data_IF_378612144604
#
_entry.id   IF_378612144604
#
_cell.length_a   1.000
_cell.length_b   1.000
_cell.length_c   1.000
_cell.angle_alpha   90.00
_cell.angle_beta   90.00
_cell.angle_gamma   90.00
#
_symmetry.space_group_name_H-M   'P 1'
#
loop_
_entity.id
_entity.type
_entity.pdbx_description
1 polymer ?
#
# COMPACT_ATOMS: atom_id res chain seq x y z
N UNK A 1 -20.05 -4.79 -32.93
CA UNK A 1 -20.02 -3.42 -32.19
C UNK A 1 -19.23 -2.18 -32.87
N UNK A 2 -19.23 -1.15 -33.74
CA UNK A 2 -18.56 -0.50 -34.84
C UNK A 2 -17.73 0.25 -34.04
N UNK A 3 -16.12 0.50 -34.61
CA UNK A 3 -14.87 1.52 -34.42
C UNK A 3 -15.27 2.36 -33.96
N UNK A 4 -16.46 3.20 -34.34
CA UNK A 4 -16.84 4.32 -34.41
C UNK A 4 -17.63 4.16 -32.52
N UNK A 5 -18.40 3.50 -32.11
CA UNK A 5 -18.91 3.25 -30.60
C UNK A 5 -18.12 2.86 -29.67
N UNK A 6 -16.71 2.48 -30.47
CA UNK A 6 -15.49 2.44 -29.22
C UNK A 6 -14.65 3.63 -28.85
N UNK A 7 -14.63 4.31 -29.88
CA UNK A 7 -14.05 5.71 -29.79
C UNK A 7 -14.89 6.79 -29.39
N UNK A 8 -16.67 6.70 -29.73
CA UNK A 8 -17.08 7.65 -28.68
C UNK A 8 -17.33 7.24 -27.22
N UNK A 9 -16.98 5.89 -26.77
CA UNK A 9 -16.54 5.48 -25.76
C UNK A 9 -15.83 6.31 -24.73
N UNK A 10 -14.54 5.89 -25.67
CA UNK A 10 -13.31 6.49 -25.14
C UNK A 10 -13.57 7.93 -24.97
N UNK A 11 -13.72 8.32 -25.97
CA UNK A 11 -13.95 9.93 -25.71
C UNK A 11 -14.78 10.32 -24.96
N UNK A 12 -15.83 9.73 -24.50
CA UNK A 12 -17.18 9.99 -23.33
C UNK A 12 -16.29 9.38 -21.96
N UNK A 13 -15.23 8.61 -21.61
CA UNK A 13 -14.25 8.50 -20.60
C UNK A 13 -13.42 9.55 -20.54
N UNK A 14 -13.17 10.33 -21.57
CA UNK A 14 -12.00 11.62 -21.86
C UNK A 14 -12.95 12.61 -22.03
N UNK A 15 -14.64 12.50 -21.92
CA UNK A 15 -14.93 13.74 -21.45
C UNK A 15 -14.46 14.31 -19.70
N UNK A 16 -13.46 15.18 -19.51
CA UNK A 16 -13.54 15.89 -18.76
C UNK A 16 -14.86 16.20 -17.48
N UNK A 17 -14.46 15.31 -16.86
CA UNK A 17 -15.19 15.95 -15.17
C UNK A 17 -14.07 17.60 -15.53
N UNK A 18 -15.36 18.75 -15.32
CA UNK A 18 -14.83 19.72 -15.16
C UNK A 18 -14.11 19.87 -14.39
N UNK A 19 -12.97 19.05 -13.95
CA UNK A 19 -11.92 19.39 -12.90
C UNK A 19 -11.62 20.95 -12.43
N UNK A 20 -12.24 21.39 -11.91
CA UNK A 20 -12.42 22.83 -11.22
C UNK A 20 -11.03 22.72 -10.55
N UNK A 21 -10.08 23.06 -11.10
CA UNK A 21 -8.61 23.44 -9.83
C UNK A 21 -9.10 23.65 -8.42
N UNK A 22 -8.85 22.97 -7.43
CA UNK A 22 -8.54 23.53 -6.01
C UNK A 22 -7.30 24.26 -5.26
N UNK A 23 -6.63 24.36 -5.93
CA UNK A 23 -5.33 25.25 -6.29
C UNK A 23 -5.87 26.97 -6.50
N UNK A 24 -5.92 27.67 -5.15
CA UNK A 24 -5.93 28.92 -4.85
C UNK A 24 -4.77 29.51 -5.89
N UNK A 25 -5.13 29.88 -6.81
CA UNK A 25 -4.08 30.97 -7.74
C UNK A 25 -4.13 32.10 -7.46
N UNK A 26 -5.20 32.75 -7.19
CA UNK A 26 -5.07 34.23 -6.46
C UNK A 26 -4.39 34.11 -5.33
N UNK A 27 -4.76 33.12 -4.26
CA UNK A 27 -4.13 33.23 -3.11
C UNK A 27 -2.30 33.99 -3.46
N UNK A 28 -1.68 32.59 -4.31
CA UNK A 28 -0.70 32.43 -4.87
C UNK A 28 -0.12 33.61 -6.17
N UNK A 29 -0.64 34.73 -6.00
CA UNK A 29 -0.74 35.74 -7.12
C UNK A 29 -0.41 35.22 -8.32
N UNK A 30 -1.11 33.98 -8.74
CA UNK A 30 -0.78 33.77 -10.64
C UNK A 30 -2.05 34.64 -10.75
N UNK A 31 -2.16 35.48 -11.72
CA UNK A 31 -3.15 36.08 -12.00
C UNK A 31 -2.87 36.13 -13.97
N UNK A 32 -1.76 35.74 -14.42
CA UNK A 32 -1.57 35.75 -15.46
C UNK A 32 -1.91 34.40 -16.03
N UNK A 33 -2.82 34.57 -16.80
CA UNK A 33 -3.60 33.75 -18.02
C UNK A 33 -2.70 32.36 -18.69
N UNK A 34 -1.59 32.58 -18.89
CA UNK A 34 -0.96 31.67 -19.69
C UNK A 34 -0.35 31.13 -18.79
N UNK A 35 0.40 31.19 -17.24
CA UNK A 35 0.98 30.23 -16.27
C UNK A 35 -0.09 29.25 -15.94
N UNK A 36 -1.24 30.39 -16.00
CA UNK A 36 -2.62 29.53 -15.29
C UNK A 36 -2.74 28.06 -16.51
N UNK A 37 -3.31 28.39 -17.24
CA UNK A 37 -3.26 27.66 -17.92
C UNK A 37 -2.63 26.71 -18.13
N UNK A 38 -1.14 26.52 -18.24
CA UNK A 38 -0.05 25.70 -18.08
C UNK A 38 -0.42 24.93 -16.74
N UNK A 39 -0.44 25.51 -16.22
CA UNK A 39 -0.66 24.84 -14.91
C UNK A 39 -1.71 23.57 -14.64
N UNK A 40 -2.73 24.20 -15.05
CA UNK A 40 -4.38 23.59 -15.24
C UNK A 40 -3.48 22.22 -15.89
N UNK A 41 -2.93 22.59 -17.14
CA UNK A 41 -2.41 21.39 -18.23
C UNK A 41 -1.78 20.44 -17.57
N UNK A 42 -0.25 20.99 -16.56
CA UNK A 42 0.08 20.14 -15.69
C UNK A 42 -0.69 19.50 -14.59
N UNK A 43 -1.42 19.75 -13.97
CA UNK A 43 -2.35 19.41 -12.79
C UNK A 43 -3.21 18.33 -13.53
N UNK A 44 -3.51 17.92 -14.87
CA UNK A 44 -4.10 17.62 -15.27
C UNK A 44 -3.56 16.30 -16.08
N UNK A 45 -1.92 16.19 -16.12
CA UNK A 45 -1.33 15.28 -16.75
C UNK A 45 -0.83 14.30 -14.90
N UNK A 46 -0.58 15.22 -14.11
CA UNK A 46 -0.48 15.27 -12.55
C UNK A 46 -1.12 14.24 -12.26
N UNK A 47 -2.36 14.52 -12.27
CA UNK A 47 -3.84 13.20 -11.70
C UNK A 47 -3.82 12.10 -12.40
N UNK A 48 -3.74 12.12 -13.76
CA UNK A 48 -3.69 10.71 -14.17
C UNK A 48 -2.70 10.21 -14.43
N UNK A 49 -1.55 10.37 -14.25
CA UNK A 49 -0.26 9.74 -14.07
C UNK A 49 -0.37 9.41 -12.70
N UNK A 50 -0.90 9.81 -11.32
CA UNK A 50 -1.18 9.86 -10.42
C UNK A 50 -2.16 8.25 -9.92
N UNK A 51 -3.17 8.73 -10.43
CA UNK A 51 -4.70 7.47 -10.74
C UNK A 51 -3.73 5.98 -11.49
N UNK A 52 -2.52 6.31 -12.41
CA UNK A 52 -2.12 5.29 -13.39
C UNK A 52 -1.20 4.60 -12.12
N UNK A 53 -0.29 5.53 -11.52
CA UNK A 53 0.82 5.04 -10.71
C UNK A 53 -0.20 3.88 -9.49
N UNK A 54 -1.15 4.62 -9.14
CA UNK A 54 -2.26 3.27 -7.88
C UNK A 54 -3.05 2.47 -8.79
N UNK A 55 -3.35 2.63 -9.76
CA UNK A 55 -3.36 1.46 -10.64
C UNK A 55 -2.21 0.43 -11.07
N UNK A 56 -1.72 0.56 -11.18
CA UNK A 56 -0.34 -0.57 -11.19
C UNK A 56 0.33 -0.77 -10.16
N UNK A 57 0.23 0.06 -8.89
CA UNK A 57 0.61 -0.73 -7.16
C UNK A 57 -0.37 -1.83 -7.34
N UNK A 58 -0.71 -1.93 -7.11
CA UNK A 58 -2.10 -3.28 -7.04
C UNK A 58 -2.34 -4.45 -7.80
N UNK A 59 -2.08 -3.71 -9.04
CA UNK A 59 -1.75 -4.74 -10.20
C UNK A 59 -0.49 -5.24 -10.35
N UNK A 60 1.18 -4.80 -9.58
CA UNK A 60 2.11 -5.20 -9.41
C UNK A 60 2.00 -6.45 -8.50
N UNK A 61 1.28 -5.73 -7.07
CA UNK A 61 0.81 -6.43 -5.74
C UNK A 61 0.13 -8.00 -6.14
N UNK A 62 -0.89 -7.53 -7.19
CA UNK A 62 -1.54 -8.92 -7.84
C UNK A 62 -0.48 -10.02 -8.68
N UNK A 63 0.18 -9.48 -9.04
CA UNK A 63 1.22 -10.37 -10.25
C UNK A 63 2.23 -11.16 -9.29
N UNK A 64 2.55 -10.05 -8.15
CA UNK A 64 3.53 -10.84 -7.45
C UNK A 64 3.01 -12.06 -6.51
N UNK A 65 1.92 -11.81 -6.16
CA UNK A 65 1.08 -12.69 -5.34
C UNK A 65 0.96 -13.90 -5.75
N UNK A 66 0.06 -13.86 -6.90
CA UNK A 66 -0.16 -14.97 -8.10
C UNK A 66 0.83 -16.02 -8.07
N UNK A 67 1.98 -15.10 -8.83
CA UNK A 67 3.33 -15.73 -9.14
C UNK A 67 4.03 -16.70 -7.93
N UNK A 68 3.69 -15.81 -6.74
CA UNK A 68 4.05 -16.60 -5.55
C UNK A 68 3.60 -17.95 -5.05
N UNK A 69 2.60 -17.68 -5.22
CA UNK A 69 1.29 -18.97 -5.25
C UNK A 69 1.53 -20.15 -6.39
N UNK A 70 1.78 -19.93 -7.52
CA UNK A 70 1.97 -20.68 -8.89
C UNK A 70 3.48 -21.22 -8.23
N UNK A 71 4.59 -20.24 -7.61
CA UNK A 71 5.59 -21.23 -7.50
C UNK A 71 5.90 -21.84 -6.31
N UNK A 72 4.98 -22.02 -4.79
CA UNK A 72 5.08 -22.31 -4.24
C UNK A 72 5.43 -23.96 -3.59
N UNK A 73 5.10 -24.26 -4.66
CA UNK A 73 6.10 -25.82 -4.66
C UNK A 73 6.98 -26.26 -5.52
N UNK A 74 7.74 -25.37 -6.16
CA UNK A 74 8.90 -25.27 -6.71
C UNK A 74 10.04 -24.78 -6.27
N UNK A 75 10.88 -26.19 -5.77
CA UNK A 75 12.21 -26.01 -5.14
C UNK A 75 13.37 -24.39 -5.44
N UNK A 76 14.48 -24.97 -4.47
CA UNK A 76 15.36 -23.63 -4.03
C UNK A 76 15.09 -21.81 -4.45
N UNK A 77 13.53 -22.10 -3.69
CA UNK A 77 13.36 -20.21 -3.59
C UNK A 77 13.05 -19.89 -4.97
N UNK A 78 12.48 -20.76 -5.91
CA UNK A 78 12.15 -20.09 -7.17
C UNK A 78 12.05 -18.59 -7.52
N UNK A 79 10.54 -18.58 -6.57
CA UNK A 79 10.10 -17.02 -6.35
C UNK A 79 10.98 -16.32 -5.94
N UNK A 80 12.14 -16.13 -5.50
CA UNK A 80 13.50 -15.10 -5.00
C UNK A 80 14.03 -14.99 -6.36
N UNK A 81 14.19 -15.89 -7.07
CA UNK A 81 15.26 -15.91 -7.98
C UNK A 81 14.51 -15.09 -8.90
N UNK A 82 13.21 -15.47 -9.63
CA UNK A 82 12.53 -15.04 -10.36
C UNK A 82 12.14 -13.10 -9.86
N UNK A 83 11.59 -12.78 -9.01
CA UNK A 83 11.84 -11.24 -8.63
C UNK A 83 13.25 -10.75 -8.94
N UNK A 84 14.08 -11.33 -8.47
CA UNK A 84 15.38 -10.72 -8.06
C UNK A 84 16.57 -10.73 -9.80
N UNK A 85 15.73 -11.50 -10.79
CA UNK A 85 15.72 -11.37 -12.27
C UNK A 85 15.07 -10.18 -12.67
N UNK A 86 13.99 -10.19 -11.88
CA UNK A 86 13.43 -8.31 -12.31
C UNK A 86 13.91 -7.53 -11.71
N UNK A 87 15.21 -7.50 -11.49
CA UNK A 87 16.31 -6.40 -10.68
C UNK A 87 15.03 -5.84 -9.01
N UNK A 88 14.06 -6.52 -8.64
CA UNK A 88 13.31 -6.15 -7.49
C UNK A 88 13.81 -6.67 -6.43
N UNK A 89 13.49 -5.83 -5.26
CA UNK A 89 14.43 -5.72 -4.13
C UNK A 89 13.42 -6.52 -3.30
N UNK A 90 13.63 -7.55 -2.35
CA UNK A 90 12.57 -8.52 -1.30
C UNK A 90 11.73 -7.65 -0.57
N UNK A 91 12.50 -6.60 0.26
CA UNK A 91 11.39 -5.69 1.28
C UNK A 91 10.45 -5.06 0.20
N UNK A 92 10.41 -4.37 -1.24
CA UNK A 92 9.66 -4.42 -1.71
C UNK A 92 8.90 -4.88 -2.36
N UNK A 93 9.47 -6.31 -2.67
CA UNK A 93 8.19 -7.54 -3.34
C UNK A 93 7.30 -7.95 -2.13
N UNK A 94 7.67 -8.30 -1.12
CA UNK A 94 7.00 -8.66 0.68
C UNK A 94 5.68 -7.46 0.44
N UNK A 95 6.14 -6.60 0.67
CA UNK A 95 5.30 -5.28 1.30
C UNK A 95 4.57 -4.95 -0.19
N UNK A 96 4.36 -5.28 -1.34
CA UNK A 96 3.30 -5.25 -2.21
C UNK A 96 2.70 -6.03 -2.15
N UNK A 97 3.22 -7.31 -2.03
CA UNK A 97 2.36 -8.57 -2.01
C UNK A 97 1.11 -8.11 -0.47
N UNK A 98 1.98 -7.51 0.62
CA UNK A 98 1.10 -7.50 1.96
C UNK A 98 -0.22 -6.53 1.75
N UNK A 99 0.02 -5.66 0.81
CA UNK A 99 -0.45 -4.29 -0.04
C UNK A 99 -1.99 -4.79 -0.45
N UNK A 100 -1.28 -5.72 -1.78
CA UNK A 100 -2.66 -6.48 -2.53
C UNK A 100 -3.26 -7.72 -1.20
N UNK A 101 -2.88 -8.36 -0.14
CA UNK A 101 -3.51 -8.84 0.85
C UNK A 101 -4.69 -8.06 1.59
N UNK A 102 -3.88 -6.70 1.66
CA UNK A 102 -5.07 -6.01 2.73
C UNK A 102 -6.03 -5.48 1.82
N UNK A 103 -6.03 -5.05 0.29
CA UNK A 103 -6.63 -4.75 -0.94
C UNK A 103 -7.70 -6.10 -1.08
N UNK A 104 -7.50 -7.16 -0.77
CA UNK A 104 -8.27 -7.98 -1.10
C UNK A 104 -8.85 -8.82 -0.24
N UNK A 105 -8.80 -8.74 1.07
CA UNK A 105 -9.62 -8.31 2.14
C UNK A 105 -10.77 -7.28 2.57
N UNK A 106 -10.14 -6.31 2.47
CA UNK A 106 -11.22 -4.84 2.45
C UNK A 106 -11.70 -4.34 1.58
N UNK A 107 -11.00 -4.76 0.27
CA UNK A 107 -11.98 -3.92 -0.94
C UNK A 107 -12.26 -2.90 -0.78
N UNK A 108 -10.99 -1.61 -0.58
CA UNK A 108 -11.13 -0.48 -0.28
C UNK A 108 -9.57 0.49 -0.93
N UNK A 109 -10.56 0.60 -1.73
CA UNK A 109 -9.63 1.95 -2.85
C UNK A 109 -8.25 2.74 -2.34
N UNK A 110 -8.79 3.40 -0.97
CA UNK A 110 -7.70 4.01 -0.30
C UNK A 110 -6.56 3.51 -0.59
N UNK A 111 -6.47 2.22 -0.36
CA UNK A 111 -4.83 0.70 -0.07
C UNK A 111 -4.17 1.32 -1.01
N UNK A 112 -4.35 1.87 -2.12
CA UNK A 112 -3.81 2.18 -3.31
C UNK A 112 -2.48 3.52 -2.60
N UNK A 113 -2.93 4.11 -1.55
CA UNK A 113 -2.38 5.41 -1.45
C UNK A 113 -1.60 4.82 0.01
N UNK A 114 -1.88 4.05 0.75
CA UNK A 114 -1.03 3.83 2.10
C UNK A 114 0.23 4.18 2.06
N UNK A 115 1.20 4.84 3.05
CA UNK A 115 2.26 4.74 3.11
C UNK A 115 2.91 3.14 3.44
N UNK A 116 4.01 3.48 3.22
CA UNK A 116 4.73 1.92 3.61
C UNK A 116 4.94 1.95 5.08
N UNK A 117 4.95 2.70 5.64
CA UNK A 117 4.58 2.46 6.98
C UNK A 117 3.01 2.22 7.92
N UNK A 118 2.32 2.31 7.44
CA UNK A 118 0.65 2.21 7.40
C UNK A 118 0.71 0.39 6.77
N UNK A 119 0.88 0.25 5.63
CA UNK A 119 0.92 -1.33 5.13
C UNK A 119 1.93 -1.83 6.01
N UNK A 120 2.99 -1.50 6.77
CA UNK A 120 3.54 -2.35 7.81
C UNK A 120 3.11 -2.64 9.09
N UNK A 121 2.33 -1.66 9.44
CA UNK A 121 2.12 -1.82 10.44
C UNK A 121 0.49 -2.45 10.97
N UNK A 122 -0.20 -2.47 9.80
CA UNK A 122 -1.31 -3.26 9.46
C UNK A 122 -0.89 -4.63 9.45
N UNK A 123 0.41 -5.02 8.40
CA UNK A 123 0.53 -5.77 8.25
C UNK A 123 1.28 -7.09 9.73
N UNK A 124 2.20 -6.08 10.28
CA UNK A 124 2.55 -6.97 11.48
C UNK A 124 1.91 -7.12 12.63
N UNK A 125 1.33 -5.94 12.88
CA UNK A 125 0.25 -6.76 14.00
C UNK A 125 -0.89 -7.14 14.48
N UNK A 126 -1.32 -7.53 15.48
CA UNK A 126 -2.53 -8.52 15.68
C UNK A 126 -3.48 -7.26 15.72
N UNK A 127 -4.87 -7.11 14.82
CA UNK A 127 -5.30 -5.79 15.31
C UNK A 127 -6.94 -6.48 15.04
N UNK A 128 -7.86 -5.85 15.31
CA UNK A 128 -9.26 -6.23 15.00
C UNK A 128 -9.44 -5.69 13.44
N UNK A 129 -10.90 -5.98 12.95
CA UNK A 129 -10.68 -5.71 11.63
C UNK A 129 -11.26 -4.21 11.61
N UNK A 130 -12.21 -3.67 12.62
CA UNK A 130 -12.46 -2.31 13.35
C UNK A 130 -11.61 -1.34 12.93
N UNK A 131 -10.37 -1.69 13.92
CA UNK A 131 -9.00 -0.95 13.86
C UNK A 131 -8.43 -0.99 12.75
N UNK A 132 -8.32 -2.24 12.00
CA UNK A 132 -7.49 -1.60 10.28
C UNK A 132 -8.46 -0.97 8.95
N UNK A 133 -9.87 -0.66 9.87
CA UNK A 133 -10.72 -0.16 9.24
C UNK A 133 -10.81 1.52 9.00
N UNK A 134 -10.42 1.54 10.38
CA UNK A 134 -10.47 2.55 10.85
C UNK A 134 -8.96 3.49 10.60
N UNK A 135 -7.90 2.74 10.19
CA UNK A 135 -6.71 3.33 10.11
C UNK A 135 -7.03 3.37 8.27
N UNK A 136 -7.11 2.65 7.74
CA UNK A 136 -7.69 2.61 6.12
C UNK A 136 -7.85 3.30 5.57
N UNK A 137 -9.45 4.25 6.72
CA UNK A 137 -10.31 5.63 6.31
C UNK A 137 -10.28 6.47 6.44
N UNK A 138 -9.06 6.75 7.38
CA UNK A 138 -8.73 8.22 8.06
C UNK A 138 -7.85 8.87 7.20
N UNK A 139 -8.41 10.56 7.22
CA UNK A 139 -7.75 11.28 6.36
C UNK A 139 -6.37 10.97 6.87
N UNK A 140 -5.56 11.00 7.73
CA UNK A 140 -4.13 10.64 8.09
C UNK A 140 -3.39 9.29 8.63
N UNK A 141 -4.16 8.68 8.37
CA UNK A 141 -3.60 6.82 9.01
C UNK A 141 -2.43 7.02 9.76
N UNK A 142 -1.36 7.52 9.40
CA UNK A 142 0.03 7.46 10.06
C UNK A 142 -0.55 8.36 11.47
N UNK A 143 -1.39 9.24 11.63
CA UNK A 143 -1.75 9.90 13.13
C UNK A 143 -2.84 8.58 14.15
N UNK A 144 -3.86 8.24 12.75
CA UNK A 144 -3.90 7.08 13.24
C UNK A 144 -3.89 5.99 14.28
N UNK A 145 -2.49 5.66 13.53
CA UNK A 145 -1.99 4.59 14.12
C UNK A 145 -1.29 5.40 15.54
N UNK A 146 -0.96 6.02 15.57
CA UNK A 146 0.11 6.72 16.28
C UNK A 146 -1.24 6.72 17.88
N UNK A 147 -2.25 6.89 17.30
CA UNK A 147 -3.63 7.54 18.47
C UNK A 147 -4.12 5.90 19.29
N UNK A 148 -4.03 4.97 18.41
CA UNK A 148 -4.54 3.35 18.76
C UNK A 148 -2.84 2.74 19.54
N UNK A 149 -1.98 3.11 19.24
CA UNK A 149 -0.54 2.79 20.09
C UNK A 149 -0.54 3.65 21.68
N UNK A 150 -1.02 4.65 21.28
CA UNK A 150 -1.28 5.67 23.00
C UNK A 150 -2.31 5.17 23.57
N UNK A 151 -3.35 5.07 22.68
CA UNK A 151 -4.64 3.93 23.81
C UNK A 151 -4.23 2.71 23.96
N UNK A 152 -3.74 2.00 23.60
CA UNK A 152 -3.13 0.47 24.06
C UNK A 152 -2.34 0.93 25.40
N UNK A 153 -1.43 2.16 25.16
CA UNK A 153 -0.36 1.75 26.23
C UNK A 153 -0.74 2.70 27.79
N UNK A 154 -2.25 3.79 27.56
CA UNK A 154 -2.84 4.46 28.53
C UNK A 154 -4.08 3.20 29.15
N UNK A 155 -4.52 2.67 27.95
CA UNK A 155 -5.81 1.87 28.75
C UNK A 155 -5.28 0.22 29.44
N UNK A 156 -4.28 -0.20 29.17
CA UNK A 156 -3.62 -1.62 29.58
C UNK A 156 -3.55 -1.20 30.95
N UNK A 157 -4.47 -2.60 32.10
CA UNK A 157 -4.44 -2.67 33.48
C UNK A 157 -2.83 -3.70 33.15
N UNK A 158 -2.57 -3.50 34.59
CA UNK A 158 -0.88 -4.41 34.46
C UNK A 158 -1.01 -5.45 33.91
N UNK A 159 -2.31 -6.34 33.88
CA UNK A 159 -2.59 -7.96 33.26
C UNK A 159 -2.61 -7.74 32.05
N UNK A 160 -3.04 -6.78 31.27
CA UNK A 160 -3.40 -6.49 29.93
C UNK A 160 -1.93 -6.14 29.26
N UNK A 161 -1.04 -5.67 30.42
CA UNK A 161 0.27 -5.16 29.89
C UNK A 161 1.24 -6.40 29.87
N UNK A 162 1.16 -7.18 30.64
CA UNK A 162 1.62 -8.71 30.82
C UNK A 162 1.60 -9.20 29.64
N UNK A 163 0.56 -9.29 28.62
CA UNK A 163 -0.24 -10.09 27.96
C UNK A 163 0.26 -9.48 26.80
N UNK A 164 0.19 -7.90 26.79
CA UNK A 164 1.10 -7.84 25.55
C UNK A 164 2.61 -7.98 25.23
N UNK A 165 3.47 -8.64 26.63
CA UNK A 165 4.67 -8.32 26.45
C UNK A 165 4.81 -9.97 26.03
N UNK A 166 3.83 -10.94 26.62
CA UNK A 166 3.71 -12.18 26.06
C UNK A 166 3.84 -12.45 24.91
N UNK A 167 2.88 -11.64 23.79
CA UNK A 167 2.61 -11.45 22.46
C UNK A 167 4.07 -11.41 22.03
N UNK A 168 4.54 -10.03 22.27
CA UNK A 168 6.06 -9.87 21.95
C UNK A 168 7.22 -11.08 22.09
N UNK A 169 7.08 -11.46 23.35
CA UNK A 169 7.83 -12.54 23.66
C UNK A 169 8.03 -13.74 22.66
N UNK A 170 6.39 -14.03 22.75
CA UNK A 170 5.95 -15.12 21.29
C UNK A 170 6.59 -14.90 19.94
N UNK A 171 6.07 -13.65 19.54
CA UNK A 171 7.34 -13.17 18.24
C UNK A 171 8.81 -13.02 18.50
N UNK A 172 9.05 -12.56 19.07
CA UNK A 172 10.65 -12.33 19.18
C UNK A 172 10.98 -13.84 19.22
N UNK A 173 10.73 -15.37 20.12
CA UNK A 173 11.16 -16.61 20.09
C UNK A 173 11.08 -16.88 18.22
N UNK A 174 9.53 -16.81 17.75
CA UNK A 174 9.93 -17.10 16.35
C UNK A 174 11.04 -16.79 15.30
N UNK A 175 10.87 -14.69 15.84
CA UNK A 175 12.45 -14.13 14.85
C UNK A 175 13.56 -14.92 15.44
N UNK A 176 13.78 -15.28 16.12
CA UNK A 176 15.50 -16.34 16.84
C UNK A 176 15.19 -17.92 16.30
N UNK A 177 14.25 -18.17 16.19
CA UNK A 177 13.91 -19.38 15.61
C UNK A 177 14.18 -19.35 14.06
N UNK A 178 13.90 -18.93 13.30
CA UNK A 178 13.94 -18.12 11.96
C UNK A 178 15.15 -18.03 11.52
N UNK A 179 16.42 -17.24 12.53
CA UNK A 179 17.46 -16.57 12.47
C UNK A 179 18.50 -18.10 12.37
N UNK A 180 18.60 -18.81 13.62
CA UNK A 180 19.00 -19.89 14.11
C UNK A 180 18.91 -21.15 12.48
N UNK A 181 17.93 -21.29 12.01
CA UNK A 181 17.77 -21.71 11.06
C UNK A 181 18.44 -21.18 9.72
N UNK A 182 18.58 -20.07 9.67
CA UNK A 182 19.70 -19.54 8.98
C UNK A 182 20.85 -19.67 9.23
N UNK A 183 21.14 -19.07 10.36
CA UNK A 183 22.65 -19.50 10.58
C UNK A 183 23.51 -20.88 10.21
N UNK A 184 22.54 -21.93 10.42
CA UNK A 184 22.44 -23.31 10.51
C UNK A 184 22.60 -23.80 8.65
N UNK A 185 21.69 -23.32 8.17
CA UNK A 185 22.31 -23.01 6.55
C UNK A 185 23.15 -22.78 6.02
N UNK A 186 23.99 -21.68 6.88
CA UNK A 186 25.36 -21.08 5.97
C UNK A 186 26.46 -21.80 6.93
N UNK A 187 26.32 -23.32 7.85
CA UNK A 187 26.90 -23.56 8.14
C UNK A 187 27.35 -24.96 7.78
N UNK A 188 26.22 -25.30 7.15
CA UNK A 188 26.38 -26.24 5.65
C UNK A 188 27.17 -25.92 4.55
#
# INVERSE_FOLDING_TARGET
MSINSILEKRNKFQQVAETTSNFDFKFYGIEDETTRNELLQKEEIAKRNIMQIQRNTIELGKILYETQELLANNKNGAFNGWFLNLGLKKDFVYREIQRYKIFLKYHNEKIKELSIRTIKYISSNEMTEEQVIEIIEAEEPSKKIDEIEKSLKNDLTSEEKIKVLEVKIIQARKNILKWEQEIEKLRS
#
